data_IF_622450471997
#
_entry.id   IF_622450471997
#
_cell.length_a   1.000
_cell.length_b   1.000
_cell.length_c   1.000
_cell.angle_alpha   90.00
_cell.angle_beta   90.00
_cell.angle_gamma   90.00
#
_symmetry.space_group_name_H-M   'P 1'
#
loop_
_entity.id
_entity.type
_entity.pdbx_description
1 polymer ?
#
# COMPACT_ATOMS: atom_id res chain seq x y z
N UNK A 1 -17.26 -15.79 26.17
CA UNK A 1 -16.20 -16.10 24.92
C UNK A 1 -15.51 -14.96 24.81
N UNK A 2 -13.74 -14.50 25.12
CA UNK A 2 -13.33 -13.43 24.51
C UNK A 2 -13.63 -14.10 23.00
N UNK A 3 -13.71 -12.35 22.31
CA UNK A 3 -13.82 -12.46 20.93
C UNK A 3 -12.12 -11.95 20.98
N UNK A 4 -11.18 -12.73 19.96
CA UNK A 4 -9.81 -12.53 19.76
C UNK A 4 -10.20 -11.57 18.83
N UNK A 5 -9.54 -10.54 19.10
CA UNK A 5 -9.29 -9.36 18.48
C UNK A 5 -8.51 -9.56 16.84
N UNK A 6 -8.90 -10.21 16.24
CA UNK A 6 -8.18 -10.26 14.56
C UNK A 6 -7.82 -9.23 14.13
N UNK A 7 -6.25 -9.34 13.37
CA UNK A 7 -5.86 -8.18 13.00
C UNK A 7 -5.43 -8.40 11.70
N UNK A 8 -5.71 -7.34 10.75
CA UNK A 8 -5.67 -7.53 9.10
C UNK A 8 -3.83 -7.77 9.09
N UNK A 9 -4.08 -8.79 8.19
CA UNK A 9 -2.64 -9.70 7.55
C UNK A 9 -2.04 -8.77 7.09
N UNK A 10 -0.51 -8.22 7.35
CA UNK A 10 0.70 -7.43 6.20
C UNK A 10 0.90 -8.33 5.53
N UNK A 11 1.66 -7.41 4.52
CA UNK A 11 2.60 -7.96 3.68
C UNK A 11 3.68 -7.96 4.43
N UNK A 12 4.54 -8.96 4.56
CA UNK A 12 5.94 -9.53 5.04
C UNK A 12 6.86 -9.54 4.09
N UNK A 13 8.66 -9.68 4.72
CA UNK A 13 9.28 -10.16 4.51
C UNK A 13 9.64 -8.90 3.12
N UNK A 14 10.11 -10.35 2.01
CA UNK A 14 10.35 -9.82 0.73
C UNK A 14 9.07 -9.28 0.17
N UNK A 15 7.68 -9.52 0.03
CA UNK A 15 6.49 -8.91 -0.57
C UNK A 15 6.25 -7.81 -0.30
N UNK A 16 6.67 -7.35 1.38
CA UNK A 16 6.54 -6.12 1.62
C UNK A 16 7.78 -4.53 1.10
N UNK A 17 9.08 -5.05 0.85
CA UNK A 17 9.79 -4.36 0.48
C UNK A 17 9.98 -4.78 -1.06
N UNK A 18 8.87 -5.44 -2.11
CA UNK A 18 8.46 -4.92 -3.23
C UNK A 18 7.13 -4.47 -3.28
N UNK A 19 6.68 -4.35 -2.03
CA UNK A 19 5.83 -3.03 -2.32
C UNK A 19 6.55 -1.95 -1.70
N UNK A 20 6.93 -1.51 -0.89
CA UNK A 20 8.13 0.26 -0.60
C UNK A 20 8.68 0.28 -2.09
N UNK A 21 9.12 -0.54 -2.95
CA UNK A 21 9.91 -0.50 -4.11
C UNK A 21 8.91 0.02 -5.38
N UNK A 22 7.54 -0.67 -4.75
CA UNK A 22 6.37 0.03 -6.15
C UNK A 22 5.65 1.39 -5.97
N UNK A 23 5.94 1.68 -4.04
CA UNK A 23 5.33 2.83 -3.83
C UNK A 23 6.36 4.03 -4.20
N UNK A 24 7.76 3.53 -4.34
CA UNK A 24 8.63 4.84 -3.97
C UNK A 24 8.79 5.78 -5.19
N UNK A 25 9.03 7.15 -4.91
CA UNK A 25 8.69 8.42 -5.86
C UNK A 25 7.54 8.32 -6.27
N UNK A 26 6.51 7.79 -5.81
CA UNK A 26 5.07 8.74 -6.05
C UNK A 26 5.13 9.44 -5.16
N UNK A 27 4.51 10.51 -5.80
CA UNK A 27 4.12 11.88 -5.09
C UNK A 27 2.33 12.39 -4.97
N UNK A 28 1.81 12.35 -4.33
CA UNK A 28 0.27 12.16 -3.59
C UNK A 28 -0.25 13.66 -3.10
N UNK A 29 -0.06 14.10 -2.37
CA UNK A 29 -0.06 15.91 -1.67
C UNK A 29 0.29 16.91 -2.82
N UNK A 30 0.11 16.77 -3.65
CA UNK A 30 0.95 17.56 -5.06
C UNK A 30 -0.45 17.61 -6.36
N UNK A 31 -0.30 18.62 -7.09
CA UNK A 31 -1.32 19.16 -7.58
C UNK A 31 -1.14 18.15 -9.64
N UNK A 32 -0.35 17.86 -9.04
CA UNK A 32 0.56 17.01 -10.09
C UNK A 32 -0.14 15.48 -10.57
N UNK A 33 -1.63 15.26 -10.99
CA UNK A 33 -1.82 14.19 -11.16
C UNK A 33 -0.70 12.96 -11.43
N UNK A 34 0.12 13.47 -12.84
CA UNK A 34 1.23 12.41 -13.59
C UNK A 34 1.94 11.93 -12.44
N UNK A 35 2.36 12.24 -10.77
CA UNK A 35 3.14 11.99 -10.41
C UNK A 35 2.46 10.81 -8.82
N UNK A 36 1.11 10.76 -9.09
CA UNK A 36 0.26 9.90 -8.11
C UNK A 36 0.37 8.08 -8.92
N UNK A 37 0.90 8.25 -9.81
CA UNK A 37 0.81 6.96 -10.53
C UNK A 37 2.45 6.66 -11.55
N UNK A 38 2.73 5.50 -12.28
CA UNK A 38 3.61 4.92 -12.40
C UNK A 38 3.86 3.56 -12.89
N UNK A 39 4.18 3.30 -14.24
CA UNK A 39 4.52 2.03 -15.30
C UNK A 39 5.61 1.40 -14.88
N UNK A 40 5.43 0.30 -15.10
CA UNK A 40 6.84 -0.27 -14.27
C UNK A 40 6.75 -1.76 -15.57
N UNK A 41 7.73 -1.58 -16.48
CA UNK A 41 7.96 -2.32 -17.68
C UNK A 41 9.12 -2.26 -18.03
N UNK A 42 9.94 -3.49 -16.91
CA UNK A 42 11.27 -3.70 -17.19
C UNK A 42 11.72 -5.37 -17.92
N UNK A 43 10.84 -5.53 -18.67
CA UNK A 43 10.25 -7.33 -19.84
C UNK A 43 10.29 -6.63 -20.83
N UNK A 44 10.05 -5.57 -21.39
CA UNK A 44 10.06 -5.32 -22.36
C UNK A 44 9.00 -5.91 -23.73
N UNK A 45 7.95 -6.01 -22.44
CA UNK A 45 6.62 -6.68 -22.92
C UNK A 45 6.64 -8.41 -23.13
N UNK A 46 7.85 -8.92 -22.38
CA UNK A 46 7.57 -10.07 -22.19
C UNK A 46 6.73 -10.75 -20.98
N UNK A 47 6.55 -9.51 -19.92
CA UNK A 47 5.37 -10.09 -18.80
C UNK A 47 4.69 -8.45 -19.23
N UNK A 48 3.01 -8.88 -18.37
CA UNK A 48 2.61 -7.30 -18.41
C UNK A 48 3.48 -6.64 -17.32
N UNK A 49 3.18 -5.46 -17.81
CA UNK A 49 3.57 -4.01 -17.13
C UNK A 49 2.77 -4.25 -15.54
N UNK A 50 3.69 -3.61 -14.55
CA UNK A 50 2.94 -3.24 -13.35
C UNK A 50 2.65 -1.42 -13.66
N UNK A 51 1.21 -1.55 -13.01
CA UNK A 51 0.84 -0.27 -12.50
C UNK A 51 0.62 0.32 -11.72
N UNK A 52 1.05 1.31 -11.05
CA UNK A 52 0.69 1.53 -9.55
C UNK A 52 0.36 3.09 -9.81
N UNK A 53 -0.46 2.87 -8.32
CA UNK A 53 -1.25 4.48 -8.66
C UNK A 53 -1.44 4.51 -6.72
N UNK A 54 -1.73 5.83 -6.47
CA UNK A 54 -2.12 6.43 -5.28
C UNK A 54 -3.78 6.57 -5.71
N UNK A 55 -4.42 5.86 -4.92
CA UNK A 55 -5.58 6.25 -5.12
C UNK A 55 -6.91 6.72 -4.31
N UNK A 56 -6.88 6.89 -2.89
CA UNK A 56 -7.45 7.30 -1.76
C UNK A 56 -6.39 7.70 -0.64
N UNK A 57 -7.30 8.03 0.13
CA UNK A 57 -7.24 8.40 2.01
C UNK A 57 -7.75 7.71 2.43
N UNK A 58 -8.52 6.26 3.55
CA UNK A 58 -8.75 6.71 4.57
C UNK A 58 -8.54 7.20 5.58
N UNK A 59 -9.97 8.17 5.96
CA UNK A 59 -9.46 9.46 7.35
C UNK A 59 -10.92 8.69 8.55
N UNK A 60 -11.61 7.91 7.92
CA UNK A 60 -12.60 7.78 8.89
C UNK A 60 -12.99 6.24 8.74
N UNK A 61 -13.02 5.90 10.15
CA UNK A 61 -12.72 3.99 10.90
C UNK A 61 -11.53 3.62 10.62
N UNK A 62 -10.89 3.86 9.65
CA UNK A 62 -9.54 3.35 9.15
C UNK A 62 -8.97 4.35 8.62
N UNK A 63 -7.33 4.88 9.08
CA UNK A 63 -6.72 5.89 8.71
C UNK A 63 -5.11 5.34 7.82
N UNK A 64 -4.96 5.86 6.66
CA UNK A 64 -4.04 5.19 6.00
C UNK A 64 -4.17 5.81 4.41
N UNK A 65 -3.19 6.01 4.02
CA UNK A 65 -3.04 6.20 2.37
C UNK A 65 -3.57 4.69 1.27
N UNK A 66 -4.18 4.73 0.19
CA UNK A 66 -4.23 3.33 -0.52
C UNK A 66 -3.43 3.51 -1.61
N UNK A 67 -3.11 2.15 -2.14
CA UNK A 67 -2.38 2.19 -3.38
C UNK A 67 -3.08 1.21 -4.23
N UNK A 68 -3.46 1.53 -5.43
CA UNK A 68 -3.45 0.17 -6.67
C UNK A 68 -2.49 -0.48 -7.10
N UNK A 69 -2.14 -1.55 -6.84
CA UNK A 69 -1.21 -2.51 -7.96
C UNK A 69 -1.92 -3.24 -8.70
N UNK A 70 -1.65 -2.87 -10.20
CA UNK A 70 -2.37 -4.07 -11.28
C UNK A 70 -1.32 -4.25 -12.29
N UNK A 71 -2.05 -5.41 -12.91
CA UNK A 71 -1.40 -5.42 -14.34
C UNK A 71 -2.92 -5.61 -14.97
N UNK A 72 -2.85 -5.17 -16.70
CA UNK A 72 -3.75 -5.35 -17.46
C UNK A 72 -3.70 -6.02 -18.82
N UNK A 73 -4.45 -6.69 -19.52
CA UNK A 73 -4.17 -6.86 -20.95
C UNK A 73 -5.68 -6.78 -21.58
N UNK A 74 -5.24 -7.01 -22.71
CA UNK A 74 -7.02 -6.73 -23.65
C UNK A 74 -7.43 -8.01 -23.99
N UNK A 75 -8.21 -8.46 -23.95
CA UNK A 75 -9.49 -9.40 -24.44
C UNK A 75 -10.63 -8.86 -24.94
N UNK A 76 -10.73 -8.93 -26.08
CA UNK A 76 -11.85 -9.18 -27.01
C UNK A 76 -12.56 -7.39 -27.13
N UNK A 77 -10.86 -6.46 -27.19
CA UNK A 77 -10.98 -5.03 -27.04
C UNK A 77 -10.96 -4.41 -25.99
N UNK A 78 -11.19 -5.04 -25.20
CA UNK A 78 -11.43 -4.28 -23.61
C UNK A 78 -10.64 -5.00 -22.67
N UNK A 79 -10.28 -3.96 -21.82
CA UNK A 79 -9.04 -3.76 -20.88
C UNK A 79 -9.47 -4.24 -19.43
N UNK A 80 -9.03 -5.76 -19.65
CA UNK A 80 -9.01 -6.59 -18.28
C UNK A 80 -7.72 -6.56 -17.21
N UNK A 81 -8.20 -6.89 -16.14
CA UNK A 81 -7.51 -6.74 -14.50
C UNK A 81 -6.84 -8.10 -14.50
N UNK A 82 -5.61 -8.44 -14.09
CA UNK A 82 -4.85 -9.87 -13.81
C UNK A 82 -3.60 -9.33 -12.86
N UNK A 83 -3.90 -9.48 -11.31
CA UNK A 83 -4.84 -8.71 -10.93
C UNK A 83 -4.97 -7.02 -10.73
N UNK A 84 -5.83 -6.60 -9.89
CA UNK A 84 -6.10 -5.73 -9.46
C UNK A 84 -6.04 -5.51 -8.18
N UNK A 85 -5.13 -5.41 -7.11
CA UNK A 85 -4.92 -4.93 -5.75
C UNK A 85 -4.81 -3.56 -5.19
N UNK A 86 -5.64 -3.30 -4.42
CA UNK A 86 -5.44 -1.97 -3.32
C UNK A 86 -5.19 -2.07 -2.14
N UNK A 87 -3.91 -1.70 -1.99
CA UNK A 87 -3.07 -2.18 -0.20
C UNK A 87 -3.37 -0.15 0.22
N UNK A 88 -4.20 -0.70 1.58
CA UNK A 88 -4.28 -0.06 2.56
C UNK A 88 -2.84 0.31 3.05
N UNK A 89 -1.62 1.33 3.36
CA UNK A 89 -0.44 1.42 3.59
C UNK A 89 -1.05 2.87 5.43
N UNK A 90 -0.77 1.98 6.18
CA UNK A 90 -0.73 2.20 7.36
C UNK A 90 0.68 1.72 8.54
N UNK A 91 1.42 2.67 9.07
CA UNK A 91 2.61 2.89 10.07
C UNK A 91 4.06 1.81 9.15
N UNK A 92 3.86 2.45 7.96
CA UNK A 92 4.72 1.23 7.12
C UNK A 92 4.21 -0.02 6.71
N UNK A 93 3.16 -0.44 7.23
CA UNK A 93 2.72 -1.90 6.88
C UNK A 93 1.32 -1.69 5.34
N UNK A 94 1.48 -2.25 4.97
CA UNK A 94 0.58 -2.55 3.68
C UNK A 94 -0.23 -3.90 4.01
N UNK A 95 -1.69 -3.70 4.08
CA UNK A 95 -2.82 -4.46 4.37
C UNK A 95 -3.45 -4.64 2.72
N UNK A 96 -3.62 -5.74 2.09
CA UNK A 96 -4.72 -5.47 0.80
C UNK A 96 -5.83 -5.98 1.67
N UNK A 97 -6.71 -4.71 0.39
CA UNK A 97 -7.86 -4.21 1.08
C UNK A 97 -9.24 -4.40 0.11
N UNK A 98 -8.78 -4.53 -1.14
CA UNK A 98 -9.01 -4.70 -2.59
C UNK A 98 -8.70 -6.04 -3.38
N UNK A 99 -9.36 -7.00 -3.84
CA UNK A 99 -8.78 -7.51 -4.94
C UNK A 99 -9.84 -7.62 -6.09
N UNK A 100 -9.39 -7.24 -7.15
CA UNK A 100 -10.51 -7.90 -8.29
C UNK A 100 -9.52 -8.70 -9.64
N UNK A 101 -10.21 -9.67 -10.17
CA UNK A 101 -9.61 -10.06 -11.80
C UNK A 101 -10.79 -10.76 -12.65
N UNK A 102 -10.10 -10.02 -13.46
CA UNK A 102 -11.44 -9.90 -14.78
C UNK A 102 -11.84 -11.45 -15.61
N UNK A 103 -10.27 -11.72 -15.74
CA UNK A 103 -10.04 -13.33 -16.22
C UNK A 103 -10.63 -14.71 -15.14
N UNK A 104 -10.92 -15.62 -16.39
CA UNK A 104 -10.97 -16.97 -15.49
C UNK A 104 -12.33 -16.74 -14.41
N UNK A 105 -13.56 -16.41 -14.63
CA UNK A 105 -14.14 -16.70 -14.02
C UNK A 105 -14.80 -15.66 -13.04
N UNK A 106 -14.08 -14.58 -12.87
CA UNK A 106 -14.13 -13.28 -12.46
C UNK A 106 -14.12 -13.40 -11.16
N UNK A 107 -13.19 -12.49 -10.53
CA UNK A 107 -13.94 -12.73 -9.06
C UNK A 107 -13.13 -10.61 -8.22
N UNK A 108 -14.39 -10.50 -7.79
CA UNK A 108 -14.27 -8.90 -7.23
C UNK A 108 -14.13 -9.61 -5.36
N UNK A 109 -13.54 -9.02 -4.60
CA UNK A 109 -13.73 -9.27 -2.92
C UNK A 109 -12.76 -7.76 -2.29
N UNK A 110 -14.11 -7.50 -1.88
CA UNK A 110 -13.94 -6.06 -1.18
C UNK A 110 -13.63 -6.51 0.38
N UNK A 111 -12.64 -6.31 1.16
CA UNK A 111 -12.49 -6.43 2.22
C UNK A 111 -13.31 -5.63 3.28
N UNK A 112 -13.01 -4.47 3.23
CA UNK A 112 -13.71 -3.59 4.12
C UNK A 112 -15.20 -2.92 4.27
N UNK A 113 -15.83 -3.05 5.22
CA UNK A 113 -17.19 -2.60 5.33
C UNK A 113 -17.28 -1.45 5.99
N UNK A 114 -18.28 -1.19 4.95
CA UNK A 114 -18.93 0.54 4.92
C UNK A 114 -19.94 0.53 5.85
N UNK A 115 -20.10 1.48 6.43
CA UNK A 115 -21.81 2.06 6.58
C UNK A 115 -22.59 2.86 5.63
N UNK A 116 -23.62 3.14 6.14
CA UNK A 116 -24.52 4.15 4.90
C UNK A 116 -23.81 5.56 4.72
N UNK A 117 -23.11 6.08 5.01
CA UNK A 117 -22.07 7.45 5.40
C UNK A 117 -20.49 7.10 4.70
N UNK A 118 -20.46 5.83 4.52
CA UNK A 118 -19.07 5.22 4.15
C UNK A 118 -18.08 5.46 4.82
N UNK A 119 -18.14 5.44 6.37
CA UNK A 119 -17.42 5.36 7.26
C UNK A 119 -16.93 3.69 7.27
N UNK A 120 -15.42 3.25 7.63
CA UNK A 120 -15.32 1.59 7.78
C UNK A 120 -15.75 1.12 9.18
N UNK A 121 -16.36 0.50 9.13
CA UNK A 121 -16.95 -0.02 10.49
C UNK A 121 -16.58 -1.50 11.14
N UNK A 122 -15.77 -2.15 9.81
CA UNK A 122 -14.95 -3.28 10.18
C UNK A 122 -14.48 -3.98 8.73
N UNK A 123 -14.05 -5.41 8.57
CA UNK A 123 -13.35 -5.55 7.81
C UNK A 123 -13.95 -7.37 7.33
N UNK A 124 -13.47 -7.72 6.58
CA UNK A 124 -13.72 -9.61 6.09
C UNK A 124 -12.81 -10.24 6.51
N UNK A 125 -12.63 -10.45 8.04
CA UNK A 125 -10.57 -11.42 7.95
C UNK A 125 -10.27 -12.41 7.71
N UNK A 126 -11.14 -13.50 6.71
CA UNK A 126 -10.65 -14.67 6.26
C UNK A 126 -10.28 -14.15 4.36
N UNK A 127 -11.19 -13.89 4.21
CA UNK A 127 -11.22 -12.86 2.68
C UNK A 127 -9.56 -12.32 3.12
N UNK A 128 -9.47 -10.98 4.09
CA UNK A 128 -7.87 -10.48 3.88
C UNK A 128 -6.92 -11.22 3.96
N UNK A 129 -7.15 -12.30 4.96
CA UNK A 129 -5.48 -13.22 5.39
C UNK A 129 -5.63 -13.86 4.19
N UNK A 130 -6.67 -14.39 3.06
CA UNK A 130 -6.56 -15.49 1.75
C UNK A 130 -6.09 -13.97 0.85
N UNK A 131 -6.47 -13.24 0.26
CA UNK A 131 -5.47 -11.74 -0.49
C UNK A 131 -4.28 -11.83 0.01
N UNK A 132 -3.84 -11.76 1.24
CA UNK A 132 -2.59 -11.25 1.79
C UNK A 132 -1.51 -12.48 1.77
N UNK A 133 -1.93 -13.86 1.96
CA UNK A 133 -1.10 -15.00 1.77
C UNK A 133 -0.69 -14.64 0.28
N UNK A 134 -1.70 -14.64 -0.99
CA UNK A 134 -1.82 -14.75 -2.24
C UNK A 134 -0.60 -13.32 -2.51
N UNK A 135 -0.74 -12.02 -2.15
CA UNK A 135 0.25 -11.06 -2.14
C UNK A 135 1.71 -11.78 -1.32
N UNK A 136 1.73 -11.94 -0.43
CA UNK A 136 3.35 -12.49 0.08
C UNK A 136 3.73 -13.27 -0.34
N UNK A 137 2.98 -14.33 -0.89
CA UNK A 137 3.48 -15.82 -1.28
C UNK A 137 3.99 -16.25 -3.33
N UNK A 138 2.68 -15.46 -3.82
CA UNK A 138 2.89 -15.53 -4.63
C UNK A 138 3.10 -14.38 -5.72
N UNK A 139 2.11 -13.28 -6.09
CA UNK A 139 1.94 -12.62 -6.37
C UNK A 139 3.58 -11.29 -6.31
N UNK A 140 3.59 -10.71 -5.24
CA UNK A 140 4.58 -9.71 -4.91
C UNK A 140 6.17 -10.52 -5.03
N UNK A 141 6.25 -11.54 -4.90
CA UNK A 141 7.34 -12.90 -5.89
C UNK A 141 7.50 -12.85 -7.25
N UNK A 142 6.34 -12.89 -7.83
CA UNK A 142 6.14 -12.66 -9.37
C UNK A 142 6.59 -11.56 -9.96
N UNK A 143 6.16 -10.13 -9.34
CA UNK A 143 6.18 -8.97 -10.15
C UNK A 143 8.07 -8.53 -10.13
N UNK A 144 8.41 -9.08 -8.76
CA UNK A 144 9.49 -8.70 -8.70
C UNK A 144 10.55 -9.58 -9.82
N UNK A 145 10.05 -11.06 -9.63
CA UNK A 145 11.26 -11.68 -10.72
C UNK A 145 10.78 -11.39 -12.35
N UNK A 146 9.14 -10.81 -13.03
CA UNK A 146 9.08 -10.71 -13.81
C UNK A 146 9.55 -9.24 -14.33
N UNK A 147 9.61 -8.13 -13.49
CA UNK A 147 10.10 -6.93 -13.79
C UNK A 147 11.55 -6.32 -13.56
N UNK A 148 12.18 -7.61 -12.68
CA UNK A 148 13.74 -7.20 -12.21
C UNK A 148 14.32 -6.70 -11.30
N UNK A 149 12.92 -6.80 -10.24
CA UNK A 149 13.09 -5.46 -9.03
C UNK A 149 14.20 -6.02 -8.35
N UNK A 150 15.78 -5.24 -7.80
CA UNK A 150 16.51 -5.44 -7.22
C UNK A 150 16.46 -4.87 -6.15
N UNK A 151 16.62 -5.18 -4.73
CA UNK A 151 17.03 -4.49 -3.59
C UNK A 151 18.48 -3.68 -3.66
N UNK A 152 18.47 -2.50 -3.57
CA UNK A 152 20.41 -1.72 -3.44
C UNK A 152 20.71 -2.60 -2.26
N UNK A 153 21.41 -2.93 -2.58
CA UNK A 153 22.75 -3.35 -1.45
C UNK A 153 22.98 -1.98 -0.47
N UNK A 154 22.64 -2.38 0.50
CA UNK A 154 22.90 -1.52 1.93
C UNK A 154 24.58 -1.14 1.61
N UNK A 155 24.92 -0.23 1.06
CA UNK A 155 26.47 -0.09 1.40
C UNK A 155 26.97 -0.28 2.43
N UNK A 156 28.25 -1.10 2.68
CA UNK A 156 29.08 -1.60 3.52
C UNK A 156 29.19 -0.56 4.90
N UNK A 157 29.02 0.68 4.67
CA UNK A 157 29.84 1.41 5.45
C UNK A 157 29.12 2.93 5.29
N UNK A 158 26.98 2.83 5.58
CA UNK A 158 26.64 4.29 5.86
C UNK A 158 26.73 3.99 7.80
N UNK A 159 27.43 4.58 8.20
CA UNK A 159 26.79 5.04 9.74
C UNK A 159 25.50 5.05 10.17
N UNK A 160 25.04 4.40 10.60
CA UNK A 160 23.63 4.79 11.51
C UNK A 160 24.03 6.05 11.99
N UNK A 161 23.72 7.31 11.42
CA UNK A 161 23.05 8.42 12.33
C UNK A 161 22.22 7.86 13.43
N UNK A 162 23.04 7.64 14.89
CA UNK A 162 22.28 7.38 16.36
C UNK A 162 21.17 8.22 16.25
N UNK A 163 19.83 7.71 16.20
CA UNK A 163 18.59 8.39 16.39
C UNK A 163 18.56 7.94 18.08
N UNK A 164 19.32 8.80 18.98
CA UNK A 164 18.60 9.14 20.41
C UNK A 164 17.42 10.33 19.41
N UNK A 165 16.46 10.06 20.47
CA UNK A 165 15.11 11.06 20.42
C UNK A 165 13.84 10.63 21.26
N UNK A 166 13.85 10.37 22.37
CA UNK A 166 12.81 10.41 23.32
C UNK A 166 12.14 11.59 22.81
N UNK A 167 10.84 11.12 22.34
CA UNK A 167 10.09 12.51 22.19
C UNK A 167 9.35 12.60 23.52
N UNK A 168 9.72 13.32 24.02
CA UNK A 168 9.36 14.68 25.43
C UNK A 168 8.21 15.43 24.57
N UNK A 169 6.99 15.07 25.16
CA UNK A 169 6.24 16.25 24.53
C UNK A 169 6.12 17.67 25.48
N UNK A 170 6.33 18.65 24.96
CA UNK A 170 6.27 19.76 25.82
C UNK A 170 5.12 21.07 24.79
N UNK A 171 4.22 21.44 26.17
CA UNK A 171 2.78 22.19 25.09
C UNK A 171 3.73 23.62 25.33
N UNK A 172 3.23 24.11 23.62
CA UNK A 172 3.39 25.58 23.95
C UNK A 172 2.00 26.52 24.61
N UNK A 173 2.41 26.79 25.60
CA UNK A 173 1.71 27.84 26.58
C UNK A 173 2.73 28.98 26.57
N UNK A 174 2.39 30.14 25.98
CA UNK A 174 1.92 31.81 26.68
C UNK A 174 3.52 32.20 27.48
N UNK A 175 4.00 33.15 26.82
CA UNK A 175 4.05 34.10 27.42
C UNK A 175 4.87 35.67 26.85
N UNK A 176 3.73 35.91 26.04
CA UNK A 176 3.99 37.28 25.87
C UNK A 176 3.75 38.05 27.12
N UNK A 177 3.96 39.08 27.63
CA UNK A 177 4.16 40.11 28.66
C UNK A 177 5.67 40.79 29.10
N UNK A 178 6.21 41.97 28.16
CA UNK A 178 5.91 43.16 28.01
C UNK A 178 6.86 43.42 29.69
N UNK A 179 8.00 44.33 29.45
CA UNK A 179 8.90 45.16 29.75
C UNK A 179 7.80 46.06 31.16
N UNK A 180 8.91 46.64 32.27
CA UNK A 180 8.01 47.26 32.64
C UNK A 180 8.31 47.59 34.40
N UNK A 181 9.43 48.47 34.89
CA UNK A 181 9.70 49.18 35.65
C UNK A 181 10.09 47.87 37.26
#
# INVERSE_FOLDING_TARGET
>A
MKQKKEHMVALTGRAHKVMELLVKGLEWDVDDSSKMHKKIDNSNGTFMAVHVEFINKHNNGIVGDVFSVAHHYEQNGDTMRDPDVEFLRNSDKFYPIYFRQDGAGGTEQKVLVFDGEGHVTGWRPKMQAEIASFCNQVWMPNIKRQQGLTFLKREPNAKSPIRNDAYVLDEQREAEKTEGA
#
